data_IF_593516923507
#
_entry.id   IF_593516923507
#
_cell.length_a   1.000
_cell.length_b   1.000
_cell.length_c   1.000
_cell.angle_alpha   90.00
_cell.angle_beta   90.00
_cell.angle_gamma   90.00
#
_symmetry.space_group_name_H-M   'P 1'
#
loop_
_entity.id
_entity.type
_entity.pdbx_description
1 polymer ?
#
# COMPACT_ATOMS: atom_id res chain seq x y z
N UNK A 1 14.77 12.78 -8.31
CA UNK A 1 14.79 11.76 -6.89
C UNK A 1 13.11 12.09 -6.71
N UNK A 2 12.40 10.68 -6.66
CA UNK A 2 11.28 10.76 -5.93
C UNK A 2 10.96 11.16 -4.73
N UNK A 3 10.19 12.07 -4.89
CA UNK A 3 9.64 12.38 -3.37
C UNK A 3 7.97 12.21 -3.24
N UNK A 4 7.49 11.83 -1.55
CA UNK A 4 6.65 11.24 -1.64
C UNK A 4 5.48 12.77 -2.11
N UNK A 5 4.29 12.39 -2.40
CA UNK A 5 3.12 13.25 -2.59
C UNK A 5 1.92 12.80 -2.28
N UNK A 6 0.71 14.06 -2.56
CA UNK A 6 -0.31 13.76 -2.18
C UNK A 6 -0.81 11.51 -3.60
N UNK A 7 -2.06 11.33 -3.18
CA UNK A 7 -2.47 10.38 -4.14
C UNK A 7 -2.78 10.85 -4.99
N UNK A 8 -2.56 9.85 -6.14
CA UNK A 8 -2.35 11.17 -7.62
C UNK A 8 -4.29 10.47 -8.07
N UNK A 9 -5.07 9.79 -7.56
CA UNK A 9 -6.37 9.89 -7.76
C UNK A 9 -7.52 10.16 -6.56
N UNK A 10 -7.18 10.21 -5.42
CA UNK A 10 -7.96 10.28 -4.30
C UNK A 10 -7.32 11.53 -2.93
N UNK A 11 -8.36 11.81 -2.40
CA UNK A 11 -8.02 12.68 -1.13
C UNK A 11 -7.63 12.19 -0.25
N UNK A 12 -7.11 11.76 0.48
CA UNK A 12 -6.84 11.15 1.73
C UNK A 12 -6.34 11.98 3.01
N UNK A 13 -6.24 13.17 2.82
CA UNK A 13 -7.05 14.12 3.54
C UNK A 13 -5.68 14.30 4.30
N UNK A 14 -4.31 13.79 3.54
CA UNK A 14 -3.16 14.12 4.47
C UNK A 14 -2.39 12.69 5.23
N UNK A 15 -3.48 11.53 5.15
CA UNK A 15 -3.13 10.49 6.19
C UNK A 15 -1.52 9.76 5.70
N UNK A 16 -1.17 9.61 5.09
CA UNK A 16 0.03 9.54 4.14
C UNK A 16 0.77 10.25 2.91
N UNK A 17 1.79 10.42 2.89
CA UNK A 17 2.75 10.86 2.22
C UNK A 17 2.57 8.91 1.12
N UNK A 18 2.70 9.51 -0.11
CA UNK A 18 2.63 8.59 -1.28
C UNK A 18 3.83 8.33 -2.54
N UNK A 19 4.42 7.29 -2.43
CA UNK A 19 5.20 7.31 -3.81
C UNK A 19 4.76 6.43 -4.53
N UNK A 20 5.12 6.99 -6.04
CA UNK A 20 4.58 6.63 -7.50
C UNK A 20 5.12 5.90 -8.10
N UNK A 21 6.23 5.31 -7.42
CA UNK A 21 7.32 4.20 -7.96
C UNK A 21 7.41 3.25 -6.51
N UNK A 22 7.81 1.78 -7.23
CA UNK A 22 7.81 0.80 -6.06
C UNK A 22 8.89 0.98 -5.47
N UNK A 23 10.28 1.25 -6.44
CA UNK A 23 11.57 1.42 -6.62
C UNK A 23 11.65 2.67 -5.57
N UNK A 24 11.12 3.23 -6.16
CA UNK A 24 11.63 4.67 -4.20
C UNK A 24 10.97 4.39 -3.57
N UNK A 25 9.95 3.94 -3.33
CA UNK A 25 9.21 3.78 -2.26
C UNK A 25 10.13 2.37 -1.13
N UNK A 26 10.27 1.44 -1.75
CA UNK A 26 11.12 0.40 -1.31
C UNK A 26 12.17 0.68 -0.55
N UNK A 27 13.10 2.11 -1.41
CA UNK A 27 14.14 2.65 -0.96
C UNK A 27 14.19 3.29 -0.18
N UNK A 28 13.01 4.26 0.37
CA UNK A 28 12.98 4.78 1.18
C UNK A 28 12.54 4.23 2.53
N UNK A 29 11.63 3.01 2.27
CA UNK A 29 11.29 2.01 3.67
C UNK A 29 12.55 1.21 3.90
N UNK A 30 13.80 1.14 3.03
CA UNK A 30 14.69 0.47 3.96
C UNK A 30 15.43 1.88 4.71
N UNK A 31 15.65 2.80 4.05
CA UNK A 31 16.22 3.97 4.57
C UNK A 31 15.74 4.25 6.08
N UNK A 32 14.64 4.36 5.99
CA UNK A 32 13.52 4.38 7.74
C UNK A 32 13.05 3.22 8.40
N UNK A 33 13.86 2.37 8.10
CA UNK A 33 13.45 0.51 8.77
C UNK A 33 12.05 0.43 8.76
N UNK A 34 11.19 0.71 7.84
CA UNK A 34 9.76 0.49 7.54
C UNK A 34 9.58 -0.50 6.87
N UNK A 35 8.11 -1.02 7.01
CA UNK A 35 7.69 -2.11 6.01
C UNK A 35 6.88 -1.14 4.66
N UNK A 36 6.34 -1.85 3.85
CA UNK A 36 5.67 -0.92 2.33
C UNK A 36 4.04 -1.71 2.77
N UNK A 37 3.19 -0.22 2.31
CA UNK A 37 1.90 -0.78 1.82
C UNK A 37 1.82 -0.10 0.32
N UNK A 38 1.70 -1.11 -0.76
CA UNK A 38 1.71 -0.68 -1.64
C UNK A 38 0.28 -1.31 -1.44
N UNK A 39 -1.33 0.06 -2.61
CA UNK A 39 -2.03 0.38 -2.89
C UNK A 39 -2.37 -0.07 -4.18
N UNK A 40 -3.02 -0.94 -4.75
CA UNK A 40 -2.98 -0.75 -6.14
C UNK A 40 -4.18 -0.31 -6.04
N UNK A 41 -4.85 0.35 -7.12
CA UNK A 41 -5.75 1.62 -7.17
C UNK A 41 -6.45 1.82 -8.30
N UNK A 42 -7.87 1.49 -8.81
CA UNK A 42 -8.38 1.95 -9.86
C UNK A 42 -9.56 3.19 -9.75
N UNK A 43 -8.78 4.45 -10.37
CA UNK A 43 -9.61 5.46 -10.54
C UNK A 43 -11.25 5.78 -10.35
N UNK A 44 -11.60 4.35 -11.57
CA UNK A 44 -13.48 4.40 -11.33
C UNK A 44 -13.90 3.42 -10.12
N UNK A 45 -12.99 3.04 -9.27
CA UNK A 45 -13.40 1.73 -8.44
C UNK A 45 -13.74 2.47 -6.95
N UNK A 46 -14.99 2.08 -6.55
CA UNK A 46 -15.96 2.66 -5.16
C UNK A 46 -15.01 2.09 -4.40
N UNK A 47 -14.81 0.90 -4.32
CA UNK A 47 -13.55 0.48 -3.27
C UNK A 47 -12.41 1.42 -3.07
N UNK A 48 -11.79 0.92 -3.94
CA UNK A 48 -10.21 1.87 -4.03
C UNK A 48 -10.23 3.60 -3.37
N UNK A 49 -11.52 3.94 -4.30
CA UNK A 49 -11.90 5.28 -3.18
C UNK A 49 -12.13 5.53 -1.52
N UNK A 50 -13.21 4.54 -1.37
CA UNK A 50 -13.33 4.07 0.22
C UNK A 50 -12.17 4.37 0.63
N UNK A 51 -11.69 3.01 0.48
CA UNK A 51 -9.83 2.87 1.42
C UNK A 51 -9.30 4.54 1.41
N UNK A 52 -8.75 5.29 0.57
CA UNK A 52 -8.24 5.80 0.41
C UNK A 52 -8.98 7.18 1.15
N UNK A 53 -9.81 7.56 0.52
CA UNK A 53 -10.67 9.09 1.11
C UNK A 53 -11.64 8.17 2.59
N UNK A 54 -12.22 7.24 2.90
CA UNK A 54 -12.62 6.90 4.13
C UNK A 54 -12.03 6.29 5.03
N UNK A 55 -11.15 5.38 5.30
CA UNK A 55 -10.85 4.46 5.92
C UNK A 55 -9.12 4.79 6.13
N UNK A 56 -8.67 5.43 5.41
CA UNK A 56 -7.11 5.76 5.94
C UNK A 56 -7.33 7.00 6.47
N UNK A 57 -7.86 8.04 6.38
CA UNK A 57 -8.04 9.18 7.44
C UNK A 57 -8.61 9.00 8.49
N UNK A 58 -8.97 7.78 8.75
CA UNK A 58 -9.67 7.47 10.18
C UNK A 58 -7.76 7.45 11.00
N UNK A 59 -8.57 8.59 12.09
CA UNK A 59 -6.96 8.48 13.23
C UNK A 59 -6.16 7.44 13.46
N UNK A 60 -6.51 6.48 13.95
CA UNK A 60 -5.83 5.12 14.79
C UNK A 60 -5.56 4.27 13.40
N UNK A 61 -5.93 4.70 12.24
CA UNK A 61 -5.50 3.86 11.11
C UNK A 61 -4.19 4.71 10.60
N UNK A 62 -4.84 5.72 10.23
CA UNK A 62 -3.40 6.97 9.49
C UNK A 62 -2.50 6.86 10.63
N UNK A 63 -2.58 6.75 12.28
CA UNK A 63 -1.46 6.63 13.06
C UNK A 63 -0.76 5.49 12.69
N UNK A 64 -1.30 4.46 12.62
CA UNK A 64 -1.10 3.21 12.63
C UNK A 64 0.12 2.82 11.53
N UNK A 65 -0.99 3.68 9.92
CA UNK A 65 0.30 3.23 8.86
C UNK A 65 1.64 4.13 8.89
N UNK A 66 1.00 5.50 9.35
CA UNK A 66 2.77 6.58 9.53
C UNK A 66 3.78 5.97 10.28
N UNK A 67 3.44 5.49 11.31
CA UNK A 67 4.37 4.84 12.53
C UNK A 67 4.79 3.84 11.69
N UNK A 68 4.51 2.95 11.08
CA UNK A 68 5.15 1.50 10.26
C UNK A 68 5.53 1.10 9.09
N UNK A 69 4.77 2.15 8.28
CA UNK A 69 4.57 1.54 6.81
C UNK A 69 5.09 2.92 5.86
N UNK A 70 5.52 2.85 4.75
CA UNK A 70 5.80 3.64 3.44
C UNK A 70 4.57 3.32 2.24
N UNK A 71 4.09 4.31 2.39
CA UNK A 71 2.99 3.94 1.16
C UNK A 71 3.27 3.86 -0.42
N UNK A 72 2.86 3.68 -1.33
CA UNK A 72 2.95 3.32 -2.50
C UNK A 72 1.47 3.32 -3.08
N UNK A 73 1.63 4.46 -4.42
CA UNK A 73 0.23 3.82 -5.39
C UNK A 73 0.89 3.22 -6.27
N UNK A 74 -0.27 2.21 -6.97
CA UNK A 74 -0.34 2.18 -8.14
C UNK A 74 -1.65 2.07 -8.83
N UNK A 75 -1.71 2.28 -10.15
CA UNK A 75 -2.45 2.28 -10.72
C UNK A 75 -2.71 1.05 -11.33
N UNK A 76 -3.69 0.08 -11.30
CA UNK A 76 -4.06 -1.42 -11.77
C UNK A 76 -4.76 -1.74 -13.21
N UNK A 77 -4.83 -0.60 -13.90
CA UNK A 77 -5.47 -0.32 -15.45
C UNK A 77 -3.75 -0.59 -16.13
N UNK A 78 -3.12 -0.37 -15.40
CA UNK A 78 -1.20 0.02 -16.15
C UNK A 78 -0.22 -0.21 -15.07
N UNK A 79 0.05 -1.40 -14.45
CA UNK A 79 0.69 -1.29 -13.31
C UNK A 79 2.69 -1.22 -14.15
N UNK A 80 3.20 -1.14 -13.42
CA UNK A 80 4.60 -1.00 -13.93
C UNK A 80 5.17 -2.11 -13.89
N UNK A 81 6.62 -2.95 -14.67
CA UNK A 81 6.75 -4.53 -14.21
C UNK A 81 6.95 -5.04 -13.15
N UNK A 82 7.72 -4.23 -12.09
CA UNK A 82 7.74 -4.51 -10.95
C UNK A 82 6.60 -5.14 -9.96
N UNK A 83 5.53 -3.91 -10.66
CA UNK A 83 4.50 -4.33 -9.77
C UNK A 83 3.16 -5.39 -10.24
N UNK A 84 3.33 -5.45 -11.55
CA UNK A 84 2.84 -6.78 -12.20
C UNK A 84 3.55 -8.19 -11.62
N UNK A 85 4.82 -8.17 -11.49
CA UNK A 85 5.11 -9.55 -11.10
C UNK A 85 4.57 -9.55 -9.47
N UNK A 86 4.94 -8.45 -8.69
CA UNK A 86 4.17 -8.83 -7.55
C UNK A 86 2.83 -9.05 -7.70
N UNK A 87 1.40 -8.75 -8.48
CA UNK A 87 0.70 -9.05 -8.50
C UNK A 87 0.36 -10.61 -9.25
N UNK A 88 0.97 -10.82 -9.72
CA UNK A 88 1.24 -12.73 -10.44
C UNK A 88 1.18 -13.17 -9.12
N UNK A 89 2.09 -13.27 -8.13
CA UNK A 89 2.87 -14.10 -7.22
C UNK A 89 1.55 -14.32 -6.48
N UNK A 90 0.26 -13.57 -6.31
CA UNK A 90 -0.78 -13.41 -5.54
C UNK A 90 -1.69 -14.55 -5.53
N UNK A 91 -3.16 -15.09 -4.54
CA UNK A 91 -3.78 -16.00 -4.77
C UNK A 91 -4.82 -15.62 -5.64
N UNK A 92 -5.23 -14.13 -5.00
CA UNK A 92 -6.13 -12.95 -5.31
C UNK A 92 -5.39 -11.48 -5.79
N UNK A 93 -5.93 -11.35 -7.02
CA UNK A 93 -5.29 -9.78 -7.31
C UNK A 93 -6.31 -8.82 -8.21
N UNK A 94 -7.46 -9.48 -7.66
CA UNK A 94 -9.05 -8.75 -7.62
C UNK A 94 -9.68 -8.98 -6.64
N UNK A 95 -10.26 -7.80 -6.53
CA UNK A 95 -11.25 -6.45 -6.80
C UNK A 95 -9.97 -5.71 -6.38
N UNK A 96 -10.27 -4.54 -7.13
CA UNK A 96 -9.43 -3.36 -6.24
C UNK A 96 -10.21 -3.10 -5.41
N UNK A 97 -9.46 -2.13 -4.11
CA UNK A 97 -7.99 -2.03 -3.86
C UNK A 97 -7.40 -3.02 -3.69
N UNK A 98 -6.59 -3.52 -4.57
CA UNK A 98 -5.38 -4.56 -3.76
C UNK A 98 -3.90 -4.17 -2.94
N UNK A 99 -3.94 -4.31 -1.95
CA UNK A 99 -3.16 -4.22 -0.93
C UNK A 99 -1.67 -5.26 -0.63
N UNK A 100 -0.41 -4.41 -0.87
CA UNK A 100 0.04 -5.66 -0.61
C UNK A 100 1.29 -5.34 0.11
N UNK A 101 1.49 -5.82 1.22
CA UNK A 101 2.14 -5.23 2.17
C UNK A 101 3.67 -6.40 2.49
N UNK A 102 4.69 -5.41 2.26
CA UNK A 102 5.91 -5.89 1.40
C UNK A 102 7.27 -6.05 2.86
N UNK A 103 7.84 -6.43 2.72
CA UNK A 103 9.31 -6.43 3.59
C UNK A 103 10.34 -5.91 2.75
N UNK A 104 10.84 -4.68 3.00
CA UNK A 104 11.76 -4.36 2.30
C UNK A 104 13.73 -4.73 2.25
N UNK A 105 13.42 -5.35 3.30
CA UNK A 105 14.89 -5.44 4.16
C UNK A 105 15.31 -7.06 3.73
N UNK A 106 16.54 -6.73 3.34
CA UNK A 106 17.50 -8.09 2.80
C UNK A 106 17.72 -8.49 1.51
N UNK A 107 17.12 -9.10 0.93
CA UNK A 107 17.41 -9.45 -0.83
C UNK A 107 17.16 -7.76 -1.66
N UNK A 108 17.07 -8.02 -2.76
CA UNK A 108 16.86 -7.09 -3.99
C UNK A 108 15.19 -7.11 -3.86
N UNK A 109 14.72 -7.95 -4.24
CA UNK A 109 13.15 -7.81 -4.00
C UNK A 109 12.43 -7.80 -3.03
N UNK A 110 12.07 -7.18 -2.64
CA UNK A 110 11.21 -7.09 -1.33
C UNK A 110 9.76 -8.00 -1.01
N UNK A 111 9.90 -8.64 -0.02
CA UNK A 111 9.07 -9.87 0.31
C UNK A 111 7.78 -9.76 0.45
N UNK A 112 6.70 -10.44 0.34
CA UNK A 112 5.20 -10.45 0.55
C UNK A 112 5.38 -11.03 1.80
N UNK A 113 4.51 -10.02 2.77
CA UNK A 113 4.20 -10.38 4.21
C UNK A 113 2.45 -11.13 4.19
N UNK A 114 2.02 -10.05 3.62
CA UNK A 114 0.43 -10.36 3.74
C UNK A 114 -0.05 -9.41 2.15
N UNK A 115 -1.53 -9.82 1.94
CA UNK A 115 -2.28 -9.06 0.77
C UNK A 115 -3.45 -9.30 1.14
N UNK A 116 -4.61 -8.53 0.50
CA UNK A 116 -5.74 -8.10 0.49
C UNK A 116 -6.04 -7.92 -0.87
N UNK A 117 -7.40 -8.08 -1.23
CA UNK A 117 -8.23 -7.91 -2.61
C UNK A 117 -9.26 -7.68 -2.53
N UNK A 118 -10.19 -6.32 -2.39
CA UNK A 118 -11.45 -5.44 -2.29
C UNK A 118 -11.65 -4.63 -1.47
N UNK A 119 -12.28 -4.02 -0.88
CA UNK A 119 -12.65 -3.08 0.27
C UNK A 119 -12.37 -3.79 1.16
N UNK A 120 -12.03 -2.83 2.25
CA UNK A 120 -11.46 -3.25 3.83
C UNK A 120 -12.01 -2.15 4.77
N UNK A 121 -13.10 -2.75 5.54
CA UNK A 121 -13.87 -1.85 6.49
C UNK A 121 -12.35 -1.39 7.79
N UNK A 122 -12.98 -0.51 8.32
CA UNK A 122 -11.66 0.12 9.31
C UNK A 122 -11.27 -0.98 9.75
N UNK A 123 -12.34 -1.44 10.47
CA UNK A 123 -11.53 -2.76 11.50
C UNK A 123 -10.80 -3.79 11.12
N UNK A 124 -11.12 -4.07 9.92
CA UNK A 124 -10.51 -5.01 9.01
C UNK A 124 -9.02 -5.01 8.55
N UNK A 125 -9.36 -3.09 7.96
CA UNK A 125 -7.84 -2.89 7.46
C UNK A 125 -6.82 -2.77 8.58
N UNK A 126 -7.41 -2.17 9.87
CA UNK A 126 -6.37 -2.27 10.63
C UNK A 126 -5.73 -3.47 11.60
N UNK A 127 -6.53 -4.49 11.26
CA UNK A 127 -6.56 -5.59 11.69
C UNK A 127 -5.38 -6.41 10.98
N UNK A 128 -5.50 -5.88 9.05
CA UNK A 128 -4.49 -6.42 8.45
C UNK A 128 -2.88 -5.73 8.68
N UNK A 129 -3.13 -4.64 8.82
CA UNK A 129 -1.82 -3.48 9.22
C UNK A 129 -1.08 -4.57 10.23
N UNK A 130 -1.88 -4.96 11.74
CA UNK A 130 -1.47 -5.47 12.58
C UNK A 130 -0.70 -7.05 12.43
N UNK A 131 -1.29 -7.80 11.31
CA UNK A 131 -0.95 -8.88 10.61
C UNK A 131 0.06 -8.72 10.03
N UNK A 132 0.62 -7.95 9.29
CA UNK A 132 1.68 -7.88 8.53
C UNK A 132 2.89 -7.84 9.06
N UNK A 133 2.84 -6.98 10.43
CA UNK A 133 3.53 -6.25 11.34
C UNK A 133 4.16 -7.28 11.97
N UNK A 134 3.42 -8.85 12.15
CA UNK A 134 3.61 -9.62 13.13
C UNK A 134 4.40 -10.66 12.00
N UNK A 135 4.44 -10.46 11.03
CA UNK A 135 5.24 -11.40 9.85
C UNK A 135 6.86 -11.10 10.14
N UNK A 136 7.73 -11.99 9.43
CA UNK A 136 8.83 -11.53 9.54
C UNK A 136 9.94 -12.86 8.41
#
# INVERSE_FOLDING_TARGET
MDTPGRHPYFDDRGAAPWFASLAAGVQAARAADRRVLLVVCRPDCGGSRALIERVLPKEEIAEAVQQSFTCISADARSPAPEVSRLLGQLAKSEPTPVCIYLDPRGSDEPRILHSTAGGRPPAVFLRDLTEALAKR
#
